data_IF_751851580357
#
_entry.id   IF_751851580357
#
_cell.length_a   1.000
_cell.length_b   1.000
_cell.length_c   1.000
_cell.angle_alpha   90.00
_cell.angle_beta   90.00
_cell.angle_gamma   90.00
#
_symmetry.space_group_name_H-M   'P 1'
#
loop_
_entity.id
_entity.type
_entity.pdbx_description
1 polymer ?
#
# COMPACT_ATOMS: atom_id res chain seq x y z
N UNK A 1 28.86 41.27 10.65
CA UNK A 1 28.53 40.45 9.29
C UNK A 1 27.70 41.60 8.71
N UNK A 2 27.68 40.92 7.54
CA UNK A 2 26.92 42.31 6.43
C UNK A 2 25.51 41.82 6.47
N UNK A 3 24.52 42.78 6.43
CA UNK A 3 23.30 42.73 6.63
C UNK A 3 22.68 41.81 5.31
N UNK A 4 23.14 41.87 4.13
CA UNK A 4 22.85 41.67 2.71
C UNK A 4 23.42 39.91 3.35
N UNK A 5 24.42 39.64 3.42
CA UNK A 5 24.41 37.86 4.24
C UNK A 5 23.77 37.57 4.91
N UNK A 6 23.25 37.85 6.16
CA UNK A 6 22.24 37.46 6.88
C UNK A 6 21.16 37.35 6.06
N UNK A 7 20.40 38.28 5.11
CA UNK A 7 19.36 38.24 4.45
C UNK A 7 19.06 36.99 3.51
N UNK A 8 20.46 36.50 2.69
CA UNK A 8 20.35 35.60 1.91
C UNK A 8 20.98 34.16 2.83
N UNK A 9 21.50 33.97 3.89
CA UNK A 9 21.38 33.40 5.00
C UNK A 9 20.05 32.72 4.78
N UNK A 10 19.25 33.73 5.47
CA UNK A 10 18.04 33.15 5.68
C UNK A 10 16.87 32.72 4.73
N UNK A 11 17.13 33.47 3.48
CA UNK A 11 16.70 32.69 2.36
C UNK A 11 16.63 31.56 2.01
N UNK A 12 18.21 31.12 2.28
CA UNK A 12 18.42 29.61 1.59
C UNK A 12 17.97 28.84 2.53
N UNK A 13 17.77 28.86 4.15
CA UNK A 13 17.34 28.11 5.33
C UNK A 13 15.80 27.82 4.59
N UNK A 14 15.27 28.99 4.55
CA UNK A 14 13.90 28.77 4.60
C UNK A 14 13.56 27.93 2.68
N UNK A 15 14.24 28.31 2.35
CA UNK A 15 14.45 27.45 1.26
C UNK A 15 14.05 25.53 1.13
N UNK A 16 15.31 25.85 2.30
CA UNK A 16 15.75 24.73 2.17
C UNK A 16 14.88 23.38 3.31
N UNK A 17 14.29 24.16 4.27
CA UNK A 17 13.11 23.80 5.14
C UNK A 17 12.04 23.26 4.34
N UNK A 18 11.59 24.60 3.51
CA UNK A 18 10.19 24.52 2.17
C UNK A 18 10.46 23.03 1.42
N UNK A 19 11.71 22.92 1.35
CA UNK A 19 11.54 21.45 0.07
C UNK A 19 11.87 20.44 1.07
N UNK A 20 12.29 20.61 2.59
CA UNK A 20 11.85 19.29 3.45
C UNK A 20 10.95 18.93 3.53
N UNK A 21 10.04 19.94 3.76
CA UNK A 21 8.44 19.80 4.06
C UNK A 21 7.51 18.99 3.11
N UNK A 22 8.04 19.07 2.21
CA UNK A 22 7.13 18.76 0.80
C UNK A 22 6.67 16.91 0.63
N UNK A 23 7.71 16.28 1.04
CA UNK A 23 8.34 14.93 1.00
C UNK A 23 7.74 14.86 2.22
N UNK A 24 6.92 15.45 3.13
CA UNK A 24 5.94 14.55 4.06
C UNK A 24 5.06 13.57 3.96
N UNK A 25 5.07 12.50 4.75
CA UNK A 25 4.29 11.38 4.61
C UNK A 25 3.31 11.07 2.84
N UNK A 26 3.89 10.31 2.19
CA UNK A 26 2.70 10.49 0.90
C UNK A 26 2.21 9.18 1.53
N UNK A 27 0.26 9.88 0.91
CA UNK A 27 -0.77 8.86 1.35
C UNK A 27 -0.38 7.00 0.84
N UNK A 28 -1.78 6.62 1.76
CA UNK A 28 -1.37 5.24 0.98
C UNK A 28 -1.74 5.01 -0.47
N UNK A 29 -1.44 4.07 -1.15
CA UNK A 29 -1.48 3.66 -2.45
C UNK A 29 -3.26 3.59 -2.63
N UNK A 30 -3.33 4.93 -3.20
CA UNK A 30 -5.04 4.74 -4.08
C UNK A 30 -4.89 3.13 -5.09
N UNK A 31 -4.29 2.34 -5.62
CA UNK A 31 -4.28 1.09 -6.44
C UNK A 31 -3.11 0.60 -6.28
N UNK A 32 -3.48 -0.85 -6.61
CA UNK A 32 -1.89 -2.12 -6.69
C UNK A 32 -1.30 -1.95 -7.64
N UNK A 33 0.04 -1.56 -7.30
CA UNK A 33 1.08 -1.07 -8.42
C UNK A 33 1.88 -2.74 -8.35
N UNK A 34 2.41 -3.13 -9.49
CA UNK A 34 3.72 -4.30 -9.79
C UNK A 34 3.22 -5.39 -8.89
N UNK A 35 1.59 -5.93 -9.25
CA UNK A 35 1.08 -6.65 -8.88
C UNK A 35 0.29 -7.85 -9.37
N UNK A 36 0.16 -8.88 -9.27
CA UNK A 36 -0.88 -9.91 -10.31
C UNK A 36 -1.46 -10.53 -9.07
N UNK A 37 -2.48 -11.28 -9.92
CA UNK A 37 -3.45 -12.14 -8.41
C UNK A 37 -3.88 -13.53 -9.43
N UNK A 38 -3.44 -14.47 -9.58
CA UNK A 38 -4.22 -15.49 -10.19
C UNK A 38 -4.90 -16.53 -9.22
N UNK A 39 -6.46 -16.89 -9.50
CA UNK A 39 -7.11 -17.53 -8.48
C UNK A 39 -6.76 -18.92 -8.74
N UNK A 40 -6.19 -19.87 -8.56
CA UNK A 40 -5.79 -21.16 -8.50
C UNK A 40 -7.28 -22.27 -8.25
N UNK A 41 -7.95 -21.69 -7.07
CA UNK A 41 -9.08 -22.73 -6.80
C UNK A 41 -9.99 -21.85 -6.45
N UNK A 42 -11.38 -21.80 -6.01
CA UNK A 42 -12.32 -21.67 -4.71
C UNK A 42 -13.85 -22.28 -4.47
N UNK A 43 -14.11 -22.06 -3.42
CA UNK A 43 -15.26 -22.94 -2.87
C UNK A 43 -16.18 -22.06 -2.88
N UNK A 44 -17.76 -22.39 -3.03
CA UNK A 44 -18.61 -21.58 -2.70
C UNK A 44 -19.09 -22.05 -1.58
N UNK A 45 -19.12 -21.24 -0.34
CA UNK A 45 -19.12 -21.61 0.99
C UNK A 45 -20.48 -21.78 1.69
N UNK A 46 -21.73 -20.66 0.83
CA UNK A 46 -22.98 -20.88 0.77
C UNK A 46 -23.56 -22.38 0.77
N UNK A 47 -23.16 -22.80 0.03
CA UNK A 47 -23.32 -24.64 -0.57
C UNK A 47 -23.04 -25.61 0.77
N UNK A 48 -21.32 -25.12 1.22
CA UNK A 48 -21.01 -26.03 2.25
C UNK A 48 -21.26 -25.63 4.03
N UNK A 49 -21.76 -24.23 3.79
CA UNK A 49 -21.77 -24.03 5.57
C UNK A 49 -22.47 -23.12 5.62
N UNK A 50 -23.93 -23.10 6.70
CA UNK A 50 -25.02 -22.38 6.57
C UNK A 50 -24.69 -21.01 7.43
N UNK A 51 -25.21 -20.46 6.51
CA UNK A 51 -25.02 -18.51 6.77
C UNK A 51 -23.98 -17.90 6.52
N UNK A 52 -23.01 -18.86 5.08
CA UNK A 52 -21.67 -18.26 4.65
C UNK A 52 -22.58 -18.36 3.18
N UNK A 53 -23.85 -17.89 2.60
CA UNK A 53 -24.37 -17.04 1.54
C UNK A 53 -23.40 -15.83 0.66
N UNK A 54 -23.14 -16.10 -0.79
CA UNK A 54 -22.48 -15.89 -1.47
C UNK A 54 -21.17 -14.99 -0.89
N UNK A 55 -20.44 -16.07 0.31
CA UNK A 55 -18.58 -15.97 0.76
C UNK A 55 -18.40 -16.93 -0.26
N UNK A 56 -17.15 -16.52 -0.52
CA UNK A 56 -16.47 -17.37 -1.31
C UNK A 56 -14.83 -17.64 -1.06
N UNK A 57 -14.28 -18.94 -0.43
CA UNK A 57 -13.10 -19.61 -0.17
C UNK A 57 -12.53 -19.34 -1.23
N UNK A 58 -11.33 -18.81 -1.28
CA UNK A 58 -10.12 -19.25 -2.55
C UNK A 58 -8.87 -19.33 -2.56
N UNK A 59 -8.18 -19.99 -3.44
CA UNK A 59 -6.73 -20.04 -3.15
C UNK A 59 -6.30 -18.95 -4.23
N UNK A 60 -5.12 -18.34 -4.03
CA UNK A 60 -4.59 -17.43 -5.11
C UNK A 60 -3.09 -17.14 -5.12
N UNK A 61 -2.47 -17.00 -6.16
CA UNK A 61 -0.99 -17.05 -6.29
C UNK A 61 -0.70 -15.29 -6.59
N UNK A 62 -0.30 -15.00 -5.56
CA UNK A 62 0.04 -13.38 -5.68
C UNK A 62 1.60 -13.04 -6.28
N UNK A 63 1.55 -12.42 -7.18
CA UNK A 63 3.21 -12.07 -7.72
C UNK A 63 3.72 -10.75 -7.88
N UNK A 64 4.13 -9.95 -6.37
CA UNK A 64 4.56 -9.08 -6.86
C UNK A 64 6.08 -8.69 -6.69
N UNK A 65 6.19 -7.60 -7.64
CA UNK A 65 7.43 -7.25 -8.63
C UNK A 65 8.20 -6.26 -7.46
N UNK A 66 9.69 -5.64 -7.68
CA UNK A 66 10.37 -4.65 -6.88
C UNK A 66 9.45 -3.92 -6.71
N UNK A 67 9.34 -2.93 -5.65
CA UNK A 67 8.70 -1.39 -5.27
C UNK A 67 7.09 -1.36 -5.47
N UNK A 68 6.70 -3.27 -5.71
CA UNK A 68 5.37 -3.40 -5.72
C UNK A 68 4.68 -3.16 -4.63
N UNK A 69 3.20 -2.55 -4.57
CA UNK A 69 2.26 -1.78 -3.52
C UNK A 69 0.92 -2.11 -3.56
N UNK A 70 0.24 -2.24 -2.31
CA UNK A 70 -1.13 -2.48 -2.56
C UNK A 70 -1.81 -1.56 -1.42
N UNK A 71 -3.23 -1.85 -1.91
CA UNK A 71 -3.94 -0.03 -1.26
C UNK A 71 -4.36 -0.82 0.23
N UNK A 72 -4.61 0.16 0.89
CA UNK A 72 -4.90 0.16 2.64
C UNK A 72 -6.54 -0.30 2.33
N UNK A 73 -7.02 -1.35 2.90
CA UNK A 73 -8.00 -2.22 2.67
C UNK A 73 -8.16 -2.97 4.58
N UNK A 74 -9.50 -3.46 4.67
CA UNK A 74 -10.21 -3.84 5.97
C UNK A 74 -10.20 -5.28 5.41
N UNK A 75 -9.66 -6.23 6.71
CA UNK A 75 -9.87 -7.65 6.79
C UNK A 75 -11.19 -8.14 7.38
N UNK A 76 -11.82 -6.70 8.03
CA UNK A 76 -12.88 -7.51 8.81
C UNK A 76 -13.92 -8.32 8.49
N UNK A 77 -14.18 -8.40 6.80
CA UNK A 77 -15.09 -9.09 6.36
C UNK A 77 -14.97 -10.32 5.48
N UNK A 78 -13.52 -9.61 5.33
CA UNK A 78 -12.46 -11.04 4.38
C UNK A 78 -11.49 -11.46 4.60
N UNK A 79 -11.42 -11.86 5.73
CA UNK A 79 -10.19 -12.65 6.19
C UNK A 79 -9.14 -13.14 5.33
N UNK A 80 -7.92 -13.62 5.63
CA UNK A 80 -7.25 -14.35 4.66
C UNK A 80 -5.95 -14.82 5.35
N UNK A 81 -5.24 -15.91 5.28
CA UNK A 81 -3.93 -16.43 5.44
C UNK A 81 -3.09 -16.46 4.11
N UNK A 82 -1.80 -16.34 4.46
CA UNK A 82 -1.32 -15.70 3.13
C UNK A 82 0.60 -16.53 4.00
N UNK A 83 0.72 -17.43 2.51
CA UNK A 83 2.33 -18.34 2.94
C UNK A 83 2.78 -17.24 1.23
N UNK A 84 4.26 -17.18 2.01
CA UNK A 84 5.28 -16.36 1.45
C UNK A 84 5.97 -17.98 0.30
N UNK A 85 6.10 -18.08 -0.35
CA UNK A 85 6.62 -18.61 -1.40
C UNK A 85 7.78 -19.00 -1.90
N UNK A 86 8.50 -17.60 -1.99
CA UNK A 86 9.88 -16.62 -2.25
C UNK A 86 9.58 -15.56 -2.53
N UNK A 87 10.53 -14.67 -1.77
CA UNK A 87 10.89 -13.49 -2.28
C UNK A 87 12.44 -13.08 -1.97
#
# INVERSE_FOLDING_TARGET
VNAKRITACIIVLVAAIGFWSVNGQQGPPEENMGRTADVLTGIDLGSEIDGMDGRRLRMQRITTEPGGKTTLHSHKDRPFVMHVLQG
#
